data_IF_890600922851
#
_entry.id   IF_890600922851
#
_cell.length_a   1.000
_cell.length_b   1.000
_cell.length_c   1.000
_cell.angle_alpha   90.00
_cell.angle_beta   90.00
_cell.angle_gamma   90.00
#
_symmetry.space_group_name_H-M   'P 1'
#
loop_
_entity.id
_entity.type
_entity.pdbx_description
1 polymer ?
#
# COMPACT_ATOMS: atom_id res chain seq x y z
N UNK A 1 -2.02 -11.06 -12.86
CA UNK A 1 -2.72 -9.48 -12.12
C UNK A 1 -2.54 -10.24 -10.73
N UNK A 2 -2.19 -9.12 -10.31
CA UNK A 2 -1.54 -9.03 -8.66
C UNK A 2 -2.72 -9.61 -7.44
N UNK A 3 -2.67 -10.40 -6.81
CA UNK A 3 -3.92 -10.90 -5.66
C UNK A 3 -4.45 -9.57 -5.34
N UNK A 4 -3.86 -8.58 -4.88
CA UNK A 4 -4.21 -7.20 -3.90
C UNK A 4 -5.54 -6.74 -4.90
N UNK A 5 -5.83 -6.92 -5.84
CA UNK A 5 -7.07 -6.23 -6.58
C UNK A 5 -8.45 -6.31 -6.19
N UNK A 6 -8.63 -7.83 -5.67
CA UNK A 6 -10.05 -8.36 -5.06
C UNK A 6 -10.25 -7.95 -3.75
N UNK A 7 -9.48 -6.78 -3.32
CA UNK A 7 -9.99 -6.70 -1.82
C UNK A 7 -9.25 -5.61 -1.39
N UNK A 8 -9.98 -4.89 -0.30
CA UNK A 8 -9.88 -3.67 -0.11
C UNK A 8 -8.34 -3.45 0.61
N UNK A 9 -7.50 -2.76 0.28
CA UNK A 9 -6.20 -2.84 1.30
C UNK A 9 -6.01 -1.19 2.04
N UNK A 10 -5.52 -1.69 3.09
CA UNK A 10 -5.08 -0.31 3.94
C UNK A 10 -3.70 0.28 4.11
N UNK A 11 -3.65 1.64 4.39
CA UNK A 11 -2.21 1.99 4.18
C UNK A 11 -2.27 3.05 5.47
N UNK A 12 -1.17 2.46 6.09
CA UNK A 12 -1.03 3.54 7.37
C UNK A 12 0.08 3.51 7.85
N UNK A 13 1.24 5.26 7.62
CA UNK A 13 2.14 5.30 7.99
C UNK A 13 2.46 5.75 9.48
N UNK A 14 3.56 4.96 9.78
CA UNK A 14 3.98 4.91 10.98
C UNK A 14 5.07 5.99 10.77
N UNK A 15 5.74 6.28 9.47
CA UNK A 15 6.82 7.31 9.88
C UNK A 15 7.11 7.90 8.35
N UNK A 16 7.32 9.48 8.20
CA UNK A 16 7.52 9.52 6.99
C UNK A 16 6.67 9.86 6.29
N UNK A 17 6.56 10.14 4.88
CA UNK A 17 4.91 10.33 4.18
C UNK A 17 4.98 9.37 2.66
N UNK A 18 3.63 9.02 2.70
CA UNK A 18 3.73 7.96 1.70
C UNK A 18 2.36 8.59 0.51
N UNK A 19 3.26 8.65 -1.05
CA UNK A 19 1.80 9.04 -1.99
C UNK A 19 1.13 7.74 -2.51
N UNK A 20 0.25 7.79 -2.93
CA UNK A 20 -0.46 6.44 -3.97
C UNK A 20 -0.77 7.49 -4.73
N UNK A 21 -0.27 6.87 -6.44
CA UNK A 21 -0.74 7.65 -7.52
C UNK A 21 -1.74 6.40 -7.95
N UNK A 22 -2.66 6.99 -8.46
CA UNK A 22 -3.84 6.48 -9.39
C UNK A 22 -3.79 6.77 -10.37
N UNK A 23 -4.93 6.72 -11.30
CA UNK A 23 -4.91 6.33 -12.99
C UNK A 23 -4.81 8.87 -13.17
N UNK A 24 -5.93 8.70 -12.26
CA UNK A 24 -6.51 10.51 -11.94
C UNK A 24 -6.49 10.99 -11.17
N UNK A 25 -4.93 10.97 -10.42
CA UNK A 25 -4.52 11.68 -9.36
C UNK A 25 -4.06 10.66 -8.21
N UNK A 26 -3.94 11.38 -7.25
CA UNK A 26 -3.09 10.84 -6.27
C UNK A 26 -3.72 11.44 -4.51
N UNK A 27 -3.20 10.84 -4.10
CA UNK A 27 -3.20 10.83 -2.47
C UNK A 27 -1.97 11.07 -1.56
N UNK A 28 -1.78 11.87 -0.78
CA UNK A 28 -0.94 12.10 -0.24
C UNK A 28 -0.97 11.57 1.54
N UNK A 29 -0.47 10.63 2.22
CA UNK A 29 -0.75 10.17 3.38
C UNK A 29 0.47 10.47 4.60
N UNK A 30 0.01 11.56 5.38
CA UNK A 30 1.06 11.95 6.23
C UNK A 30 1.72 10.62 7.18
N UNK A 31 2.50 10.86 8.27
CA UNK A 31 2.65 10.23 9.13
C UNK A 31 1.31 10.13 10.52
N UNK A 32 1.04 9.43 10.94
CA UNK A 32 -0.24 8.36 11.79
C UNK A 32 -1.51 9.08 11.05
N UNK A 33 -1.50 9.02 9.51
CA UNK A 33 -2.86 9.02 8.44
C UNK A 33 -2.61 7.61 8.35
N UNK A 34 -3.75 7.51 7.90
CA UNK A 34 -4.33 6.39 7.04
C UNK A 34 -5.35 6.85 5.73
N UNK A 35 -5.07 5.89 4.84
CA UNK A 35 -5.95 5.51 3.72
C UNK A 35 -6.46 4.41 3.34
N UNK A 36 -7.70 4.12 3.12
CA UNK A 36 -7.86 2.02 2.31
C UNK A 36 -8.20 3.18 0.48
N UNK A 37 -7.12 2.01 0.01
CA UNK A 37 -7.49 1.92 -1.39
C UNK A 37 -8.91 0.58 -1.53
N UNK A 38 -10.02 1.27 -2.02
CA UNK A 38 -10.80 0.22 -2.77
C UNK A 38 -10.46 -0.95 -3.51
N UNK A 39 -11.11 -2.22 -2.96
CA UNK A 39 -11.13 -3.17 -4.21
C UNK A 39 -11.00 -2.92 -5.61
N UNK A 40 -10.15 -2.92 -6.64
CA UNK A 40 -10.19 -3.00 -7.70
C UNK A 40 -9.92 -1.85 -8.25
N UNK A 41 -9.33 -1.36 -7.26
CA UNK A 41 -8.34 0.42 -7.91
C UNK A 41 -6.78 0.06 -7.80
N UNK A 42 -6.64 0.31 -9.65
CA UNK A 42 -5.21 0.38 -9.78
C UNK A 42 -4.96 1.30 -8.95
N UNK A 43 -3.55 1.41 -8.74
CA UNK A 43 -2.77 2.23 -7.59
C UNK A 43 -1.57 2.07 -7.67
N UNK A 44 -0.53 2.90 -7.33
CA UNK A 44 0.98 2.54 -7.12
C UNK A 44 1.56 3.68 -6.04
N UNK A 45 1.84 2.73 -5.11
CA UNK A 45 2.51 3.42 -3.74
C UNK A 45 3.95 3.56 -4.13
N UNK A 46 4.51 4.87 -3.89
CA UNK A 46 5.44 5.85 -3.81
C UNK A 46 5.97 6.50 -2.42
N UNK A 47 7.21 7.07 -2.46
CA UNK A 47 7.98 7.87 -0.86
C UNK A 47 9.16 8.61 -1.53
N UNK A 48 9.05 9.80 -1.64
CA UNK A 48 10.54 10.09 -2.24
C UNK A 48 11.50 9.92 -1.44
N UNK A 49 11.15 9.66 -0.16
CA UNK A 49 12.43 9.27 1.08
C UNK A 49 11.68 8.38 1.85
N UNK A 50 13.15 7.36 2.95
CA UNK A 50 12.47 6.33 3.72
C UNK A 50 11.25 6.75 4.04
N UNK A 51 10.12 5.50 3.81
CA UNK A 51 8.80 6.09 4.87
C UNK A 51 8.79 4.32 5.27
N UNK A 52 8.23 4.74 6.53
CA UNK A 52 7.45 2.84 7.19
C UNK A 52 6.10 3.10 7.31
N UNK A 53 5.78 1.44 6.84
CA UNK A 53 3.97 1.95 6.58
C UNK A 53 3.64 0.55 7.23
N UNK A 54 2.61 0.32 7.50
CA UNK A 54 1.58 -0.81 7.75
C UNK A 54 0.66 -1.10 6.59
N UNK A 55 0.79 -2.31 6.26
CA UNK A 55 -0.33 -2.35 5.03
C UNK A 55 -1.22 -3.62 5.69
N UNK A 56 -2.80 -3.82 5.66
CA UNK A 56 -3.43 -3.83 6.54
C UNK A 56 -4.25 -4.97 4.82
N UNK A 57 -3.91 -6.44 4.69
CA UNK A 57 -5.16 -6.76 4.00
C UNK A 57 -5.74 -7.84 4.46
N UNK A 58 -6.57 -8.60 3.28
CA UNK A 58 -7.22 -10.10 4.45
C UNK A 58 -6.24 -11.11 4.00
N UNK A 59 -6.11 -12.22 4.45
CA UNK A 59 -4.97 -13.43 4.84
C UNK A 59 -5.05 -13.61 3.65
N UNK A 60 -3.94 -14.28 2.90
CA UNK A 60 -4.17 -15.03 1.41
C UNK A 60 -3.80 -14.15 0.34
N UNK A 61 -3.97 -12.81 0.55
CA UNK A 61 -3.52 -11.90 -0.68
C UNK A 61 -2.03 -12.30 -1.24
N UNK A 62 -1.39 -12.73 -1.55
CA UNK A 62 -0.16 -12.74 -2.06
C UNK A 62 0.70 -11.42 -2.72
N UNK A 63 0.80 -10.48 -1.72
CA UNK A 63 1.94 -9.14 -1.99
C UNK A 63 3.29 -9.55 -2.74
N UNK A 64 3.55 -8.45 -3.45
CA UNK A 64 4.83 -8.67 -4.28
C UNK A 64 6.50 -8.45 -3.13
N UNK A 65 5.49 -8.15 -1.94
CA UNK A 65 6.85 -8.19 -1.13
C UNK A 65 7.55 -9.59 -0.28
N UNK A 66 7.00 -10.33 -0.71
CA UNK A 66 6.98 -11.54 -0.30
C UNK A 66 8.31 -12.53 -1.10
N UNK A 67 9.08 -12.46 -1.11
CA UNK A 67 10.50 -13.05 -0.76
C UNK A 67 9.91 -13.70 0.42
N UNK A 68 9.94 -15.22 0.39
CA UNK A 68 10.52 -16.03 1.50
C UNK A 68 12.09 -15.82 1.37
N UNK A 69 12.19 -15.01 2.31
CA UNK A 69 13.45 -15.25 3.31
C UNK A 69 13.77 -16.87 3.99
N UNK A 70 14.72 -17.39 2.38
CA UNK A 70 14.78 -18.96 2.82
C UNK A 70 16.25 -19.31 4.16
N UNK A 71 16.13 -19.47 4.94
CA UNK A 71 16.95 -19.70 6.14
C UNK A 71 16.94 -20.35 6.25
#
# INVERSE_FOLDING_TARGET
MAPSFNTDETFFVIKGKLTIEFKNGKVDIEEGEMYIVPKGVEHKPMASNECQIMIIEPKGVINTGNKMDSN
#
